data_IF_027419858892
#
_entry.id   IF_027419858892
#
_cell.length_a   1.000
_cell.length_b   1.000
_cell.length_c   1.000
_cell.angle_alpha   90.00
_cell.angle_beta   90.00
_cell.angle_gamma   90.00
#
_symmetry.space_group_name_H-M   'P 1'
#
loop_
_entity.id
_entity.type
_entity.pdbx_description
1 polymer ?
#
# COMPACT_ATOMS: atom_id res chain seq x y z
N UNK A 1 -4.15 -20.17 5.82
CA UNK A 1 -6.01 -19.83 6.71
C UNK A 1 -5.91 -18.97 5.50
N UNK A 2 -7.14 -19.14 5.19
CA UNK A 2 -7.46 -18.88 3.77
C UNK A 2 -8.11 -17.06 3.39
N UNK A 3 -7.74 -16.52 2.06
CA UNK A 3 -7.50 -15.25 1.82
C UNK A 3 -9.29 -15.15 2.01
N UNK A 4 -10.21 -15.66 1.51
CA UNK A 4 -11.55 -15.57 1.88
C UNK A 4 -11.85 -14.90 3.23
N UNK A 5 -11.68 -15.66 4.47
CA UNK A 5 -11.80 -14.59 5.40
C UNK A 5 -11.57 -13.39 5.72
N UNK A 6 -9.92 -12.71 4.70
CA UNK A 6 -9.70 -11.73 5.11
C UNK A 6 -10.61 -10.73 4.23
N UNK A 7 -11.23 -11.73 2.68
CA UNK A 7 -12.09 -10.57 1.96
C UNK A 7 -13.49 -10.42 2.52
N UNK A 8 -14.32 -11.26 3.60
CA UNK A 8 -15.30 -11.15 4.18
C UNK A 8 -15.37 -10.00 5.18
N UNK A 9 -14.05 -9.77 6.01
CA UNK A 9 -13.59 -8.96 6.87
C UNK A 9 -13.78 -7.51 6.13
N UNK A 10 -12.84 -7.29 4.94
CA UNK A 10 -13.03 -6.29 4.25
C UNK A 10 -14.23 -5.85 4.40
N UNK A 11 -15.05 -6.52 3.50
CA UNK A 11 -16.48 -6.16 2.99
C UNK A 11 -17.51 -5.95 4.06
N UNK A 12 -17.28 -7.29 5.49
CA UNK A 12 -17.72 -6.52 6.57
C UNK A 12 -17.64 -4.82 7.11
N UNK A 13 -15.94 -4.60 6.89
CA UNK A 13 -15.61 -2.85 7.20
C UNK A 13 -16.34 -1.73 6.43
N UNK A 14 -16.35 -2.47 5.37
CA UNK A 14 -17.06 -1.32 3.99
C UNK A 14 -18.24 -1.41 4.33
N UNK A 15 -19.24 -2.61 4.61
CA UNK A 15 -20.54 -2.13 5.24
C UNK A 15 -20.74 -1.37 6.25
N UNK A 16 -20.17 -1.91 7.26
CA UNK A 16 -19.70 -0.95 8.63
C UNK A 16 -19.82 0.66 8.36
N UNK A 17 -19.03 0.87 7.28
CA UNK A 17 -18.72 2.76 6.88
C UNK A 17 -19.44 2.81 6.41
N UNK A 18 -20.03 2.35 5.19
CA UNK A 18 -21.59 2.89 4.05
C UNK A 18 -22.70 3.13 5.42
N UNK A 19 -22.78 2.70 6.35
CA UNK A 19 -23.75 2.36 7.06
C UNK A 19 -23.36 3.28 8.59
N UNK A 20 -22.60 4.13 8.06
CA UNK A 20 -22.15 5.24 9.30
C UNK A 20 -21.70 5.02 10.47
N UNK A 21 -21.17 3.53 10.44
CA UNK A 21 -20.83 3.22 11.96
C UNK A 21 -18.98 3.41 11.71
N UNK A 22 -18.77 4.13 12.86
CA UNK A 22 -16.85 3.95 12.94
C UNK A 22 -16.41 2.69 12.57
N UNK A 23 -15.40 2.78 11.50
CA UNK A 23 -14.59 1.61 11.80
C UNK A 23 -13.56 1.91 12.39
N UNK A 24 -13.41 0.61 13.69
CA UNK A 24 -11.75 1.04 14.43
C UNK A 24 -11.26 -0.15 14.20
N UNK A 25 -9.74 0.19 14.57
CA UNK A 25 -8.77 -0.88 14.72
C UNK A 25 -8.05 -0.92 13.23
N UNK A 26 -8.58 -0.09 11.90
CA UNK A 26 -7.95 -0.41 10.53
C UNK A 26 -6.03 -0.42 10.99
N UNK A 27 -5.49 0.48 11.75
CA UNK A 27 -4.02 0.26 12.08
C UNK A 27 -3.43 -1.28 12.62
N UNK A 28 -4.28 -1.93 13.32
CA UNK A 28 -4.11 -2.75 14.04
C UNK A 28 -4.22 -3.94 12.85
N UNK A 29 -5.27 -3.99 12.23
CA UNK A 29 -5.08 -4.77 11.08
C UNK A 29 -3.61 -4.46 10.13
N UNK A 30 -3.53 -3.80 9.93
CA UNK A 30 -2.33 -3.59 8.92
C UNK A 30 -0.94 -3.74 9.61
N UNK A 31 -0.98 -3.87 10.92
CA UNK A 31 0.28 -4.22 11.33
C UNK A 31 0.27 -5.59 12.12
N UNK A 32 -0.87 -6.49 12.28
CA UNK A 32 -0.87 -7.60 12.61
C UNK A 32 -1.49 -8.88 11.56
N UNK A 33 -1.67 -8.14 10.29
CA UNK A 33 -2.58 -9.25 8.96
C UNK A 33 -1.04 -9.35 7.75
N UNK A 34 -0.50 -10.29 8.02
CA UNK A 34 0.16 -10.49 6.59
C UNK A 34 -0.30 -10.17 5.52
N UNK A 35 -1.45 -11.20 5.63
CA UNK A 35 -2.16 -11.33 4.13
C UNK A 35 -2.96 -10.45 3.37
N UNK A 36 -2.80 -9.18 4.59
CA UNK A 36 -3.16 -7.75 3.91
C UNK A 36 -1.87 -7.27 2.99
N UNK A 37 -0.54 -7.49 3.39
CA UNK A 37 0.63 -7.22 2.39
C UNK A 37 0.66 -8.03 1.26
N UNK A 38 0.28 -8.95 1.04
CA UNK A 38 0.39 -10.15 0.31
C UNK A 38 -0.71 -9.78 -1.08
N UNK A 39 -1.49 -9.17 -0.34
CA UNK A 39 -2.60 -9.06 -1.35
C UNK A 39 -2.17 -7.45 -1.86
N UNK A 40 -1.64 -6.58 -1.32
CA UNK A 40 -1.28 -5.23 -1.43
C UNK A 40 -0.22 -5.42 -2.56
N UNK A 41 0.79 -6.22 -2.35
CA UNK A 41 2.15 -6.82 -3.49
C UNK A 41 1.53 -7.27 -4.48
N UNK A 42 0.64 -8.02 -4.69
CA UNK A 42 -0.17 -8.04 -5.91
C UNK A 42 -0.80 -6.96 -6.59
N UNK A 43 -1.35 -6.43 -5.82
CA UNK A 43 -1.97 -4.94 -6.47
C UNK A 43 -0.67 -3.80 -7.59
N UNK A 44 0.33 -4.11 -6.06
CA UNK A 44 1.14 -2.71 -6.64
C UNK A 44 2.04 -4.04 -7.72
N UNK A 45 2.26 -5.21 -7.85
CA UNK A 45 2.54 -5.79 -8.83
C UNK A 45 2.27 -5.62 -10.10
N UNK A 46 0.83 -5.85 -10.44
CA UNK A 46 0.14 -5.68 -11.51
C UNK A 46 -0.22 -4.31 -11.79
N UNK A 47 0.11 -3.10 -11.27
CA UNK A 47 0.19 -2.02 -12.00
C UNK A 47 1.40 -1.30 -12.51
N UNK A 48 0.66 -0.39 -13.74
CA UNK A 48 1.83 -0.07 -14.81
C UNK A 48 2.97 0.38 -14.63
N UNK A 49 2.95 1.15 -13.53
CA UNK A 49 3.84 1.76 -12.66
C UNK A 49 5.00 0.72 -11.57
N UNK A 50 4.71 -0.72 -11.71
CA UNK A 50 5.16 -1.24 -10.65
C UNK A 50 6.56 -1.37 -10.52
N UNK A 51 7.55 -1.03 -11.46
CA UNK A 51 8.45 -1.04 -12.24
C UNK A 51 9.20 0.03 -11.79
N UNK A 52 8.96 1.32 -11.72
CA UNK A 52 8.90 2.67 -11.38
C UNK A 52 10.13 2.68 -10.05
N UNK A 53 11.15 2.54 -10.34
CA UNK A 53 12.23 2.67 -9.15
C UNK A 53 11.59 3.67 -8.69
N UNK A 54 11.92 3.92 -7.24
CA UNK A 54 11.74 5.07 -6.16
C UNK A 54 13.14 5.89 -6.30
N UNK A 55 13.37 6.94 -5.08
CA UNK A 55 14.26 6.90 -4.56
C UNK A 55 15.65 5.99 -4.13
N UNK A 56 15.22 4.73 -4.03
CA UNK A 56 15.95 3.78 -3.66
C UNK A 56 16.21 2.62 -4.93
N UNK A 57 16.86 1.70 -4.62
CA UNK A 57 16.94 0.99 -5.77
C UNK A 57 16.16 -0.42 -5.84
N UNK A 58 15.27 -0.22 -4.88
CA UNK A 58 13.72 -1.52 -4.65
C UNK A 58 13.14 -1.73 -5.46
N UNK A 59 13.13 -2.90 -6.23
CA UNK A 59 11.78 -2.76 -6.65
C UNK A 59 11.21 -4.12 -6.06
N UNK A 60 10.29 -4.43 -6.84
CA UNK A 60 9.55 -5.55 -6.36
C UNK A 60 10.57 -7.15 -6.11
N UNK A 61 11.28 -7.36 -6.85
CA UNK A 61 11.70 -8.59 -7.49
C UNK A 61 13.10 -8.87 -5.45
N UNK A 62 13.35 -7.32 -4.76
CA UNK A 62 13.55 -7.05 -3.76
C UNK A 62 12.86 -7.30 -2.06
N UNK A 63 11.29 -7.54 -2.70
CA UNK A 63 10.56 -7.77 -1.34
C UNK A 63 10.51 -9.09 -1.34
N UNK A 64 10.46 -9.58 0.34
CA UNK A 64 10.01 -10.71 0.57
C UNK A 64 9.24 -10.72 1.65
N UNK A 65 8.75 -12.18 2.13
CA UNK A 65 7.56 -11.89 3.69
C UNK A 65 8.15 -11.23 5.06
N UNK A 66 9.79 -11.81 4.85
CA UNK A 66 10.91 -10.99 5.93
C UNK A 66 10.74 -9.61 6.18
N UNK A 67 11.04 -9.04 4.49
CA UNK A 67 10.99 -7.58 4.74
C UNK A 67 9.74 -6.87 4.98
N UNK A 68 8.68 -7.65 4.57
CA UNK A 68 6.53 -7.03 5.17
C UNK A 68 7.15 -7.25 6.49
N UNK A 69 7.64 -8.11 7.21
CA UNK A 69 7.46 -8.02 8.58
C UNK A 69 8.15 -7.47 9.39
N UNK A 70 9.31 -6.98 8.58
CA UNK A 70 10.21 -5.41 9.12
C UNK A 70 9.10 -4.74 9.23
N UNK A 71 8.79 -4.15 7.77
CA UNK A 71 8.22 -3.00 7.76
C UNK A 71 7.10 -2.99 8.98
N UNK A 72 6.25 -4.25 8.78
CA UNK A 72 4.61 -4.16 9.72
C UNK A 72 5.45 -4.28 10.99
N UNK A 73 6.98 -4.50 12.02
CA UNK A 73 7.23 -3.97 13.04
C UNK A 73 7.70 -2.27 13.23
N UNK A 74 7.99 -1.96 11.95
CA UNK A 74 8.60 -0.39 12.52
C UNK A 74 7.43 0.35 12.50
N UNK A 75 6.06 -0.35 11.48
CA UNK A 75 5.07 0.47 11.76
C UNK A 75 4.02 0.30 13.21
N UNK A 76 4.31 -0.77 13.70
CA UNK A 76 3.67 -0.75 14.84
C UNK A 76 4.39 -0.01 16.25
N UNK A 77 5.93 0.13 15.74
CA UNK A 77 6.75 0.52 16.92
C UNK A 77 6.87 1.93 16.77
N UNK A 78 6.46 2.85 15.74
CA UNK A 78 5.88 4.14 15.04
C UNK A 78 7.88 4.81 14.89
N UNK A 79 8.80 3.50 14.22
CA UNK A 79 9.76 3.75 13.74
C UNK A 79 10.05 4.01 12.74
N UNK A 80 8.65 3.15 11.79
CA UNK A 80 8.96 3.76 9.83
C UNK A 80 8.48 4.96 9.35
N UNK A 81 10.06 5.17 8.42
CA UNK A 81 10.21 6.88 8.52
C UNK A 81 9.84 6.47 6.50
N UNK A 82 8.81 7.11 6.04
CA UNK A 82 8.96 6.89 4.47
C UNK A 82 9.75 7.70 4.02
N UNK A 83 10.40 7.54 2.44
CA UNK A 83 11.27 8.11 2.14
C UNK A 83 10.92 9.16 0.71
N UNK A 84 11.58 10.11 1.09
CA UNK A 84 11.24 10.66 -0.34
C UNK A 84 10.72 10.61 -1.35
N UNK A 85 9.79 11.30 -2.08
CA UNK A 85 9.59 10.91 -3.39
C UNK A 85 10.34 11.49 -4.33
N UNK A 86 10.44 10.64 -5.91
CA UNK A 86 11.29 11.01 -6.80
C UNK A 86 10.41 11.60 -7.50
N UNK A 87 11.03 12.58 -8.05
CA UNK A 87 10.63 13.68 -9.16
C UNK A 87 10.53 13.19 -10.58
N UNK A 88 9.57 13.30 -11.49
CA UNK A 88 9.58 13.05 -12.78
C UNK A 88 8.67 13.88 -13.41
N UNK A 89 9.08 14.54 -14.54
CA UNK A 89 8.17 14.98 -15.57
C UNK A 89 7.67 14.95 -16.57
N UNK A 90 6.31 14.83 -16.89
CA UNK A 90 5.88 14.07 -18.05
C UNK A 90 5.51 15.57 -18.93
N UNK A 91 5.58 15.05 -20.14
CA UNK A 91 5.56 16.52 -21.01
C UNK A 91 3.71 16.44 -21.68
N UNK A 92 3.06 17.91 -21.30
CA UNK A 92 2.32 18.14 -21.97
C UNK A 92 2.34 18.32 -23.24
N UNK A 93 1.13 18.42 -24.18
CA UNK A 93 0.70 18.69 -25.61
C UNK A 93 1.33 20.23 -26.08
N UNK A 94 0.89 20.97 -24.61
CA UNK A 94 1.08 22.54 -24.74
C UNK A 94 2.80 23.05 -24.50
N UNK A 95 3.55 22.10 -24.43
CA UNK A 95 4.44 22.11 -24.20
C UNK A 95 5.28 21.94 -22.80
N UNK A 96 4.36 22.31 -21.93
CA UNK A 96 4.37 22.30 -20.25
C UNK A 96 4.57 20.97 -19.89
N UNK A 97 4.98 21.38 -18.49
CA UNK A 97 5.34 20.02 -18.31
C UNK A 97 4.72 18.90 -16.64
N UNK A 98 3.78 18.37 -16.40
CA UNK A 98 3.45 17.61 -15.17
C UNK A 98 4.69 17.35 -14.16
N UNK A 99 4.68 17.84 -13.10
CA UNK A 99 5.05 16.84 -12.10
C UNK A 99 4.89 15.72 -11.92
N UNK A 100 5.36 14.52 -11.64
CA UNK A 100 4.88 13.14 -10.94
C UNK A 100 6.04 12.41 -10.37
N UNK A 101 5.44 12.48 -8.83
CA UNK A 101 6.26 12.14 -7.49
C UNK A 101 5.92 10.23 -7.90
N UNK A 102 7.04 9.54 -7.86
CA UNK A 102 7.49 8.22 -8.23
C UNK A 102 8.06 8.18 -6.62
N UNK A 103 6.93 7.53 -5.83
CA UNK A 103 7.26 7.30 -4.31
C UNK A 103 7.99 5.37 -4.81
N UNK A 104 8.79 5.18 -3.42
CA UNK A 104 9.83 4.07 -3.50
C UNK A 104 8.81 2.54 -3.69
N UNK A 105 9.11 1.84 -3.59
CA UNK A 105 8.68 0.46 -3.61
C UNK A 105 7.74 0.10 -2.46
N UNK A 106 8.71 0.60 -0.87
CA UNK A 106 8.25 -0.29 0.12
C UNK A 106 6.91 1.19 0.45
N UNK A 107 7.21 2.70 -0.06
CA UNK A 107 6.39 3.22 0.26
C UNK A 107 4.73 2.80 -0.48
N UNK A 108 5.12 2.35 -1.52
CA UNK A 108 3.80 2.23 -2.44
C UNK A 108 3.03 0.61 -1.91
N UNK A 109 3.63 -0.36 -1.51
CA UNK A 109 2.91 -1.66 -0.07
C UNK A 109 2.88 -0.92 0.35
N UNK A 110 3.40 0.23 1.67
CA UNK A 110 2.73 0.83 3.00
C UNK A 110 1.03 1.12 1.76
N UNK A 111 1.79 2.31 1.05
CA UNK A 111 0.08 2.94 0.87
C UNK A 111 -1.23 2.01 0.39
N UNK A 112 -0.67 1.13 -0.81
CA UNK A 112 -1.50 -0.26 -1.11
C UNK A 112 -2.26 -0.94 -0.15
N UNK A 113 -1.24 -1.01 1.13
CA UNK A 113 -1.65 -2.02 2.10
C UNK A 113 -3.05 -1.31 3.05
N UNK A 114 -2.91 -0.07 2.99
CA UNK A 114 -4.02 1.32 4.02
C UNK A 114 -4.93 1.51 2.54
N UNK A 115 -4.77 1.77 1.55
CA UNK A 115 -5.73 1.49 0.46
C UNK A 115 -6.75 0.86 0.28
N UNK A 116 -5.96 -0.31 0.43
CA UNK A 116 -7.35 -1.51 0.53
C UNK A 116 -7.97 -1.83 2.27
N UNK A 117 -7.52 -0.95 2.86
CA UNK A 117 -8.42 -0.73 4.42
C UNK A 117 -9.43 -0.23 4.00
N UNK A 118 -9.29 0.94 3.49
CA UNK A 118 -10.33 2.52 3.52
C UNK A 118 -11.25 2.34 2.47
N UNK A 119 -10.53 2.30 1.28
CA UNK A 119 -11.66 2.60 0.13
C UNK A 119 -12.81 1.07 0.10
N UNK A 120 -12.36 -0.07 1.12
CA UNK A 120 -13.61 -1.25 1.43
C UNK A 120 -14.21 -1.39 0.14
N UNK A 121 -13.85 -2.26 -0.73
CA UNK A 121 -14.42 -2.78 -2.21
C UNK A 121 -15.41 -2.19 -2.08
N UNK A 122 -15.97 -0.40 -2.46
CA UNK A 122 -17.23 -0.47 -3.10
C UNK A 122 -17.63 -1.29 -4.44
#
# INVERSE_FOLDING_TARGET
MSTYNLQQRLAGISKCSINGKKVTDLYKLLVNKPEIWELAYANVCSNKGATNKGVDEVTADGQSYDRNREIMNQLRSGTYRPKPTRRVYIPKSNGKKRPLGIPTFTDKLVQESLQDHLEGHL
#
